data_IF_184161291506
#
_entry.id   IF_184161291506
#
_cell.length_a   1.000
_cell.length_b   1.000
_cell.length_c   1.000
_cell.angle_alpha   90.00
_cell.angle_beta   90.00
_cell.angle_gamma   90.00
#
_symmetry.space_group_name_H-M   'P 1'
#
loop_
_entity.id
_entity.type
_entity.pdbx_description
1 polymer ?
#
# COMPACT_ATOMS: atom_id res chain seq x y z
N UNK A 1 -3.92 -42.52 19.91
CA UNK A 1 -3.49 -42.48 18.24
C UNK A 1 -2.06 -41.27 18.53
N UNK A 2 -0.85 -41.72 17.93
CA UNK A 2 -0.05 -40.86 17.50
C UNK A 2 -0.28 -40.20 16.26
N UNK A 3 -0.80 -38.98 15.87
CA UNK A 3 -0.82 -38.21 14.84
C UNK A 3 0.19 -38.55 14.23
N UNK A 4 0.70 -38.55 12.59
CA UNK A 4 1.91 -38.44 12.33
C UNK A 4 1.54 -36.93 11.46
N UNK A 5 2.07 -35.80 12.66
CA UNK A 5 2.40 -34.56 12.08
C UNK A 5 3.53 -34.38 11.48
N UNK A 6 3.79 -33.73 10.18
CA UNK A 6 4.82 -32.79 9.59
C UNK A 6 4.88 -31.46 9.91
N UNK A 7 6.15 -30.97 9.84
CA UNK A 7 6.10 -30.02 9.10
C UNK A 7 7.33 -29.08 8.66
N UNK A 8 6.68 -27.91 8.15
CA UNK A 8 8.20 -27.75 7.03
C UNK A 8 9.67 -27.10 7.72
N UNK A 9 10.40 -27.61 7.47
CA UNK A 9 11.50 -27.48 8.08
C UNK A 9 12.81 -26.52 7.22
N UNK A 10 11.96 -25.76 6.41
CA UNK A 10 12.91 -24.86 5.70
C UNK A 10 12.54 -23.88 6.36
N UNK A 11 11.13 -23.63 7.03
CA UNK A 11 11.06 -21.66 7.52
C UNK A 11 11.08 -22.06 8.88
N UNK A 12 11.48 -22.99 9.29
CA UNK A 12 12.14 -23.29 11.15
C UNK A 12 13.46 -23.18 10.73
N UNK A 13 14.57 -23.70 10.01
CA UNK A 13 16.22 -23.32 9.77
C UNK A 13 15.88 -21.85 9.52
N UNK A 14 14.98 -21.04 8.49
CA UNK A 14 15.15 -20.12 7.90
C UNK A 14 15.47 -18.63 9.11
N UNK A 15 14.70 -19.04 10.36
CA UNK A 15 13.84 -18.38 11.41
C UNK A 15 14.60 -18.45 12.32
N UNK A 16 15.76 -19.83 12.63
CA UNK A 16 16.86 -19.64 13.70
C UNK A 16 18.39 -19.16 12.82
N UNK A 17 18.28 -19.61 11.65
CA UNK A 17 19.64 -18.95 10.99
C UNK A 17 19.50 -17.51 11.26
N UNK A 18 18.60 -16.73 10.99
CA UNK A 18 18.17 -15.29 11.15
C UNK A 18 18.46 -14.96 12.58
N UNK A 19 18.14 -15.69 13.57
CA UNK A 19 18.05 -15.38 14.24
C UNK A 19 19.99 -15.57 15.63
N UNK A 20 20.45 -16.81 14.82
CA UNK A 20 21.23 -17.22 15.21
C UNK A 20 22.92 -15.70 14.88
N UNK A 21 22.30 -15.40 13.45
CA UNK A 21 22.91 -14.37 12.98
C UNK A 21 23.26 -12.97 13.19
N UNK A 22 21.85 -12.86 13.96
CA UNK A 22 21.46 -11.56 14.42
C UNK A 22 21.17 -11.36 15.51
N UNK A 23 20.56 -11.97 16.37
CA UNK A 23 20.35 -11.96 17.50
C UNK A 23 18.96 -11.16 17.62
N UNK A 24 18.14 -11.61 16.50
CA UNK A 24 17.01 -10.74 16.09
C UNK A 24 15.97 -10.75 16.97
N UNK A 25 15.15 -11.84 18.02
CA UNK A 25 14.27 -12.04 18.83
C UNK A 25 14.92 -11.26 20.36
N UNK A 26 15.76 -11.85 20.56
CA UNK A 26 16.47 -11.22 21.85
C UNK A 26 16.40 -9.43 21.67
N UNK A 27 16.99 -9.38 20.36
CA UNK A 27 17.18 -7.54 20.84
C UNK A 27 16.19 -7.66 20.61
N UNK A 28 14.63 -7.71 20.20
CA UNK A 28 13.84 -6.90 19.99
C UNK A 28 12.89 -7.31 20.99
N UNK A 29 12.63 -8.60 21.06
CA UNK A 29 11.84 -8.89 22.33
C UNK A 29 12.43 -9.31 23.71
N UNK A 30 13.44 -9.18 24.06
CA UNK A 30 13.97 -9.42 25.13
C UNK A 30 13.82 -8.94 26.60
N UNK A 31 12.87 -9.71 27.57
CA UNK A 31 12.40 -8.56 28.99
C UNK A 31 11.16 -8.45 28.37
N UNK A 32 10.62 -8.88 27.41
CA UNK A 32 8.71 -8.06 27.29
C UNK A 32 8.02 -9.25 27.28
N UNK A 33 8.52 -10.76 27.60
CA UNK A 33 7.72 -11.99 28.53
C UNK A 33 7.58 -11.81 29.25
N UNK A 34 8.26 -11.15 30.37
CA UNK A 34 8.09 -10.78 32.39
C UNK A 34 8.82 -12.32 32.47
N UNK A 35 7.77 -13.14 33.31
CA UNK A 35 8.20 -14.68 33.78
C UNK A 35 7.95 -15.44 32.99
N UNK A 36 7.28 -15.15 31.93
CA UNK A 36 7.58 -16.22 30.97
C UNK A 36 8.61 -16.85 29.99
N UNK A 37 8.79 -17.72 30.03
CA UNK A 37 10.53 -18.29 29.49
C UNK A 37 10.13 -18.88 27.84
N UNK A 38 8.44 -18.78 27.62
CA UNK A 38 7.92 -19.52 26.53
C UNK A 38 7.36 -18.12 25.74
N UNK A 39 8.08 -17.03 25.61
CA UNK A 39 7.56 -15.69 24.99
C UNK A 39 7.88 -15.92 23.56
N UNK A 40 9.09 -15.60 23.52
CA UNK A 40 10.31 -15.55 22.56
C UNK A 40 10.08 -16.98 21.62
N UNK A 41 9.48 -18.16 21.79
CA UNK A 41 9.61 -19.39 21.39
C UNK A 41 8.53 -19.14 20.55
N UNK A 42 7.04 -18.76 21.49
CA UNK A 42 6.16 -18.32 21.09
C UNK A 42 5.56 -17.89 19.61
N UNK A 43 6.66 -16.49 19.46
CA UNK A 43 6.35 -15.86 18.81
C UNK A 43 7.19 -16.25 17.59
N UNK A 44 8.31 -17.01 17.69
CA UNK A 44 8.73 -18.12 16.59
C UNK A 44 7.86 -19.35 16.11
N UNK A 45 7.06 -19.65 17.01
CA UNK A 45 5.78 -20.64 16.06
C UNK A 45 5.00 -19.92 15.94
N UNK A 46 4.16 -18.53 16.20
CA UNK A 46 3.18 -17.68 15.46
C UNK A 46 3.33 -17.44 14.55
N UNK A 47 5.14 -16.97 14.07
CA UNK A 47 5.82 -16.28 12.97
C UNK A 47 5.75 -17.49 11.43
N UNK A 48 6.14 -19.07 12.26
CA UNK A 48 6.24 -20.23 11.74
C UNK A 48 4.99 -20.41 10.84
N UNK A 49 3.68 -20.71 11.72
CA UNK A 49 2.59 -20.86 11.59
C UNK A 49 1.77 -19.93 10.62
N UNK A 50 2.51 -18.65 10.27
CA UNK A 50 2.06 -17.77 9.43
C UNK A 50 2.97 -17.96 7.78
N UNK A 51 4.02 -18.43 8.16
CA UNK A 51 4.50 -19.08 6.59
C UNK A 51 4.44 -20.45 6.39
N UNK A 52 3.94 -21.13 6.96
CA UNK A 52 3.38 -22.05 6.37
C UNK A 52 1.97 -22.51 6.19
N UNK A 53 1.06 -22.93 7.28
CA UNK A 53 -0.30 -23.75 7.53
C UNK A 53 -1.29 -22.60 7.43
N UNK A 54 -0.75 -21.30 7.90
CA UNK A 54 -1.53 -20.21 8.91
C UNK A 54 -2.85 -20.38 9.14
N UNK A 55 -3.08 -21.85 10.57
CA UNK A 55 -3.93 -22.23 11.01
C UNK A 55 -4.56 -21.28 12.23
N UNK A 56 -5.55 -20.83 12.44
CA UNK A 56 -5.83 -20.36 13.10
C UNK A 56 -5.55 -20.59 14.63
N UNK A 57 -5.05 -19.74 15.61
CA UNK A 57 -4.00 -19.44 16.62
C UNK A 57 -4.62 -20.53 17.88
N UNK A 58 -5.80 -20.86 18.11
CA UNK A 58 -6.40 -22.28 18.54
C UNK A 58 -6.13 -23.70 18.13
N UNK A 59 -5.42 -23.87 16.92
CA UNK A 59 -5.14 -24.87 16.25
C UNK A 59 -3.91 -25.18 16.04
N UNK A 60 -2.83 -24.63 16.25
CA UNK A 60 -1.55 -24.32 15.83
C UNK A 60 -1.28 -24.99 16.91
N UNK A 61 -1.13 -25.55 17.88
CA UNK A 61 -0.95 -26.95 18.73
C UNK A 61 -1.28 -28.24 18.40
N UNK A 62 -2.08 -28.21 17.28
CA UNK A 62 -2.61 -29.96 16.20
C UNK A 62 -1.63 -29.93 15.74
N UNK A 63 -1.33 -29.28 15.16
CA UNK A 63 -0.15 -28.96 13.81
C UNK A 63 1.38 -28.90 14.54
N UNK A 64 1.70 -28.57 15.61
CA UNK A 64 3.15 -28.48 16.21
C UNK A 64 3.31 -29.81 17.08
N UNK A 65 4.03 -30.61 16.44
CA UNK A 65 4.97 -31.55 17.10
C UNK A 65 6.17 -31.38 18.25
N UNK A 66 5.98 -32.12 19.28
CA UNK A 66 6.71 -31.84 19.91
C UNK A 66 8.22 -31.11 19.28
N UNK A 67 8.79 -32.47 18.58
CA UNK A 67 10.29 -31.93 17.99
C UNK A 67 10.20 -30.48 17.65
N UNK A 68 8.99 -29.59 16.51
CA UNK A 68 9.14 -28.45 16.31
C UNK A 68 9.55 -27.36 17.64
N UNK A 69 8.13 -27.68 18.53
CA UNK A 69 8.19 -27.17 19.83
C UNK A 69 9.44 -27.05 20.83
N UNK A 70 10.29 -28.22 20.51
CA UNK A 70 11.75 -28.29 21.07
C UNK A 70 12.42 -27.80 20.52
N UNK A 71 12.37 -27.45 19.20
CA UNK A 71 13.59 -26.59 18.03
C UNK A 71 13.34 -25.63 18.62
N UNK A 72 12.50 -24.95 18.94
CA UNK A 72 12.02 -22.79 19.12
C UNK A 72 12.29 -22.94 20.62
N UNK A 73 12.55 -24.14 21.30
CA UNK A 73 13.37 -23.67 22.72
C UNK A 73 12.23 -23.78 23.72
N UNK A 74 10.94 -24.47 23.65
CA UNK A 74 9.57 -24.39 24.83
C UNK A 74 9.95 -25.11 25.61
N UNK A 75 9.67 -24.56 26.81
CA UNK A 75 10.21 -25.30 28.06
C UNK A 75 8.79 -25.47 28.90
N UNK A 76 8.41 -27.11 29.13
CA UNK A 76 7.45 -27.58 29.67
C UNK A 76 6.08 -27.55 28.41
N UNK A 77 4.85 -27.61 29.07
CA UNK A 77 3.77 -27.84 28.29
C UNK A 77 3.05 -26.03 28.09
N UNK A 78 2.76 -26.48 26.43
CA UNK A 78 2.03 -25.24 26.10
C UNK A 78 0.53 -25.42 26.01
N UNK A 79 -0.30 -24.13 26.03
CA UNK A 79 -1.20 -24.43 25.49
C UNK A 79 -1.97 -23.12 24.72
N UNK A 80 -2.72 -23.19 24.10
CA UNK A 80 -3.54 -21.83 23.30
C UNK A 80 -3.74 -20.93 24.23
N UNK A 81 -3.97 -20.63 24.84
CA UNK A 81 -4.09 -19.76 25.93
C UNK A 81 -2.61 -18.96 26.29
N UNK A 82 -1.75 -19.85 26.40
CA UNK A 82 -0.46 -18.59 26.08
C UNK A 82 0.22 -18.29 25.05
N UNK A 83 -0.22 -18.99 23.79
CA UNK A 83 -0.28 -18.18 22.43
C UNK A 83 -1.44 -17.34 22.24
N UNK A 84 -2.43 -16.74 23.05
CA UNK A 84 -3.34 -15.47 22.99
C UNK A 84 -2.34 -14.84 24.16
N UNK A 85 -2.29 -14.45 24.97
CA UNK A 85 -1.16 -14.07 25.99
C UNK A 85 -0.13 -13.35 25.61
N UNK A 86 0.54 -14.30 24.80
CA UNK A 86 1.83 -13.60 23.96
C UNK A 86 1.13 -12.80 22.74
N UNK A 87 -0.46 -13.01 21.91
CA UNK A 87 -0.29 -11.89 21.36
C UNK A 87 -0.52 -10.72 21.41
N UNK A 88 -1.40 -10.81 23.08
CA UNK A 88 -1.82 -9.47 23.62
C UNK A 88 -0.63 -8.77 24.43
N UNK A 89 0.19 -9.90 25.00
CA UNK A 89 1.43 -9.09 25.51
C UNK A 89 2.44 -8.56 24.01
N UNK A 90 2.42 -9.13 22.84
CA UNK A 90 3.04 -8.22 21.57
C UNK A 90 2.44 -6.67 21.18
N UNK A 91 0.91 -6.68 20.92
CA UNK A 91 0.14 -5.44 20.81
C UNK A 91 0.23 -4.54 22.02
N UNK A 92 0.29 -5.06 23.36
CA UNK A 92 0.85 -4.10 24.16
C UNK A 92 2.02 -3.31 24.35
N UNK A 93 2.96 -3.94 23.80
CA UNK A 93 4.15 -3.80 23.66
C UNK A 93 4.62 -3.14 21.99
N UNK A 94 3.77 -3.02 21.05
CA UNK A 94 3.59 -2.88 19.82
C UNK A 94 4.91 -1.36 19.73
N UNK A 95 5.03 -0.52 20.34
CA UNK A 95 6.17 0.61 20.17
C UNK A 95 7.04 0.72 20.64
N UNK A 96 7.46 -0.08 21.78
CA UNK A 96 8.49 -0.75 22.42
C UNK A 96 9.20 -2.00 20.89
N UNK A 97 8.74 -2.57 20.58
CA UNK A 97 9.00 -3.48 19.94
C UNK A 97 8.66 -2.78 18.33
N UNK A 98 8.84 -1.85 18.07
CA UNK A 98 8.85 -0.94 16.97
C UNK A 98 10.24 -0.08 17.22
N UNK A 99 10.30 0.50 18.65
CA UNK A 99 11.24 1.17 18.59
C UNK A 99 12.96 0.61 18.45
N UNK A 100 12.46 -0.84 19.22
CA UNK A 100 13.81 -2.07 19.04
C UNK A 100 13.93 -2.17 17.76
N UNK A 101 12.94 -2.58 16.87
CA UNK A 101 13.19 -3.07 15.58
C UNK A 101 13.82 -2.07 14.80
N UNK A 102 13.99 -0.64 15.26
CA UNK A 102 14.40 0.45 14.21
C UNK A 102 16.17 0.49 14.69
N UNK A 103 16.27 0.05 16.33
CA UNK A 103 17.58 0.20 16.59
C UNK A 103 18.42 -0.83 16.28
N UNK A 104 17.81 -2.21 16.01
CA UNK A 104 18.50 -3.19 15.73
C UNK A 104 18.72 -3.47 13.47
N UNK A 105 17.94 -2.53 13.33
CA UNK A 105 17.80 -1.75 11.54
C UNK A 105 18.89 -1.16 11.46
N UNK A 106 19.24 -0.46 12.44
CA UNK A 106 19.91 0.53 12.72
C UNK A 106 21.77 0.08 13.00
N UNK A 107 21.51 -0.60 13.65
CA UNK A 107 22.69 -1.93 14.29
C UNK A 107 23.33 -2.59 13.12
N UNK A 108 22.66 -3.17 12.37
CA UNK A 108 22.45 -3.87 11.14
C UNK A 108 23.24 -3.55 10.09
N UNK A 109 23.39 -1.96 9.94
CA UNK A 109 23.70 -1.04 8.78
C UNK A 109 22.20 -1.09 7.76
N UNK A 110 21.51 -1.46 7.86
CA UNK A 110 20.32 -1.66 7.02
C UNK A 110 19.08 -0.24 6.85
N UNK A 111 19.88 0.41 7.43
CA UNK A 111 19.00 1.98 6.98
C UNK A 111 19.19 1.96 5.77
N UNK A 112 17.85 2.09 5.02
CA UNK A 112 18.16 2.93 3.66
C UNK A 112 17.53 4.18 3.82
N UNK A 113 18.27 5.33 2.65
CA UNK A 113 18.16 6.44 2.54
C UNK A 113 16.81 7.32 1.80
N UNK A 114 16.51 5.98 1.35
CA UNK A 114 15.07 6.29 0.12
C UNK A 114 14.16 5.18 1.00
N UNK A 115 12.53 5.33 1.30
CA UNK A 115 11.88 5.11 1.69
C UNK A 115 10.63 4.94 1.07
N UNK A 116 10.13 4.32 0.37
CA UNK A 116 8.69 4.17 -0.15
C UNK A 116 7.65 3.79 1.03
N UNK A 117 6.92 4.59 1.04
CA UNK A 117 5.05 4.83 1.67
C UNK A 117 4.19 4.44 1.59
N UNK A 118 3.14 3.61 1.38
CA UNK A 118 2.05 3.16 1.28
C UNK A 118 0.96 2.95 2.35
N UNK A 119 0.17 2.88 1.72
CA UNK A 119 -1.53 2.84 3.22
C UNK A 119 -2.45 2.10 2.42
N UNK A 120 -2.78 0.95 3.20
CA UNK A 120 -3.68 -0.11 2.83
C UNK A 120 -4.58 -0.57 4.12
N UNK A 121 -5.77 -1.32 3.93
CA UNK A 121 -6.84 -1.49 5.14
C UNK A 121 -6.88 -2.75 5.06
N UNK A 122 -6.86 -3.45 6.19
CA UNK A 122 -7.77 -4.89 6.58
C UNK A 122 -9.16 -5.03 7.27
N UNK A 123 -9.69 -5.92 6.88
CA UNK A 123 -11.31 -6.02 7.59
C UNK A 123 -11.60 -6.57 8.27
N UNK A 124 -12.05 -6.78 9.31
CA UNK A 124 -12.82 -7.73 10.60
C UNK A 124 -13.91 -8.45 10.12
N UNK A 125 -14.02 -9.90 10.94
CA UNK A 125 -14.90 -10.67 10.48
C UNK A 125 -15.99 -10.62 11.93
N UNK A 126 -15.39 -9.60 13.06
CA UNK A 126 -16.14 -9.29 14.19
C UNK A 126 -16.53 -8.35 14.46
N UNK A 127 -17.03 -8.28 14.83
CA UNK A 127 -18.12 -6.59 15.86
C UNK A 127 -17.19 -5.86 17.16
N UNK A 128 -16.39 -6.40 17.44
CA UNK A 128 -15.78 -6.19 18.87
C UNK A 128 -14.25 -5.47 18.27
N UNK A 129 -13.90 -4.45 17.34
CA UNK A 129 -12.59 -4.05 17.54
C UNK A 129 -12.76 -2.80 18.21
N UNK A 130 -11.94 -1.91 19.31
CA UNK A 130 -11.52 -0.17 19.16
C UNK A 130 -11.29 0.11 18.23
N UNK A 131 -10.40 -0.39 17.32
CA UNK A 131 -9.90 0.54 15.78
C UNK A 131 -10.64 0.29 14.52
N UNK A 132 -11.97 -0.88 14.79
CA UNK A 132 -13.06 -0.90 13.49
C UNK A 132 -13.89 -0.01 12.95
N UNK A 133 -13.45 0.71 12.22
CA UNK A 133 -14.35 1.79 11.71
C UNK A 133 -15.11 1.29 10.11
N UNK A 134 -15.92 1.96 9.64
CA UNK A 134 -16.36 1.94 8.00
C UNK A 134 -16.24 2.75 7.77
N UNK A 135 -15.20 2.42 6.30
CA UNK A 135 -14.47 3.35 5.52
C UNK A 135 -14.03 3.04 4.12
N UNK A 136 -14.05 3.21 3.11
CA UNK A 136 -13.41 2.89 1.74
C UNK A 136 -12.14 1.31 1.98
N UNK A 137 -13.56 0.48 1.43
CA UNK A 137 -12.64 -1.19 1.72
C UNK A 137 -11.56 -1.08 0.72
N UNK A 138 -10.11 -1.22 0.73
CA UNK A 138 -9.85 -1.63 -0.37
C UNK A 138 -9.19 -3.47 -0.93
N UNK A 139 -10.33 -4.01 -0.20
CA UNK A 139 -10.30 -5.39 -0.49
C UNK A 139 -11.36 -5.69 -0.85
N UNK A 140 -12.54 -4.60 -1.48
CA UNK A 140 -13.37 -4.51 -1.90
C UNK A 140 -14.57 -5.46 -1.24
N UNK A 141 -14.74 -5.12 0.51
CA UNK A 141 -15.41 -5.45 1.23
C UNK A 141 -16.02 -4.52 1.65
N UNK A 142 -17.24 -3.78 0.92
CA UNK A 142 -17.88 -2.38 1.67
C UNK A 142 -18.86 -3.25 2.76
N UNK A 143 -19.08 -2.18 3.79
CA UNK A 143 -20.16 -2.55 5.14
C UNK A 143 -19.34 -3.63 6.07
N UNK A 144 -18.02 -3.90 5.69
CA UNK A 144 -17.10 -4.53 7.28
C UNK A 144 -16.21 -3.41 7.35
N UNK A 145 -15.97 -3.40 8.87
CA UNK A 145 -15.41 -2.65 9.74
C UNK A 145 -14.23 -2.95 9.04
N UNK A 146 -13.05 -2.09 9.60
CA UNK A 146 -11.48 -2.10 8.85
C UNK A 146 -10.77 -1.44 9.54
N UNK A 147 -9.42 -1.62 9.87
CA UNK A 147 -8.34 -0.58 10.23
C UNK A 147 -7.52 -0.17 9.33
N UNK A 148 -6.58 1.21 9.13
CA UNK A 148 -5.91 0.87 8.06
C UNK A 148 -4.88 1.48 8.87
N UNK A 149 -3.94 0.75 7.96
CA UNK A 149 -2.41 0.69 8.24
C UNK A 149 -1.38 1.29 7.60
N UNK A 150 -0.28 2.70 8.07
CA UNK A 150 0.83 2.82 6.79
C UNK A 150 2.02 1.75 6.98
N UNK A 151 2.68 1.54 5.84
CA UNK A 151 3.71 1.62 5.64
C UNK A 151 5.05 2.01 5.52
N UNK A 152 6.16 2.16 5.77
CA UNK A 152 7.54 2.53 4.69
C UNK A 152 8.57 1.25 4.58
N UNK A 153 9.52 1.43 3.83
CA UNK A 153 10.01 0.18 3.00
C UNK A 153 11.25 0.97 2.46
N UNK A 154 12.07 0.53 2.50
CA UNK A 154 13.44 0.55 2.07
C UNK A 154 13.93 0.01 0.73
N UNK A 155 14.73 0.85 -0.07
CA UNK A 155 14.95 0.13 -1.65
C UNK A 155 15.33 -1.88 -1.65
N UNK A 156 16.21 -2.02 -0.12
CA UNK A 156 15.74 -3.01 0.35
C UNK A 156 14.89 -3.92 0.93
N UNK A 157 14.23 -3.60 0.74
CA UNK A 157 12.64 -4.08 0.87
C UNK A 157 12.38 -4.60 2.76
N UNK A 158 13.46 -3.55 3.11
CA UNK A 158 13.07 -3.99 4.49
C UNK A 158 11.99 -2.88 5.27
N UNK A 159 10.61 -3.43 5.79
CA UNK A 159 9.84 -2.50 6.25
C UNK A 159 10.71 -1.71 7.81
N UNK A 160 10.76 -0.45 7.56
CA UNK A 160 11.35 0.26 9.04
C UNK A 160 10.25 0.66 9.57
N UNK A 161 9.06 0.93 9.48
CA UNK A 161 7.66 2.05 9.71
C UNK A 161 6.87 1.03 9.61
N UNK A 162 5.69 1.30 11.04
CA UNK A 162 4.40 0.50 10.61
C UNK A 162 3.55 2.09 11.14
N UNK A 163 2.39 1.93 11.05
CA UNK A 163 1.34 2.98 11.57
C UNK A 163 -0.15 2.65 11.57
N UNK A 164 -1.05 2.33 12.82
CA UNK A 164 -2.10 2.07 12.49
C UNK A 164 -3.36 2.79 13.01
N UNK A 165 -4.07 3.13 12.51
CA UNK A 165 -5.11 3.83 12.60
C UNK A 165 -6.62 3.39 12.62
N UNK A 166 -7.65 3.53 13.00
CA UNK A 166 -9.10 3.41 12.61
C UNK A 166 -9.59 3.43 11.24
N UNK A 167 -10.90 3.07 11.00
CA UNK A 167 -10.67 2.04 9.25
C UNK A 167 -11.28 3.32 8.61
N UNK A 168 -11.51 4.32 9.06
CA UNK A 168 -12.13 5.64 8.49
C UNK A 168 -11.06 7.00 8.19
N UNK A 169 -10.09 6.54 8.78
CA UNK A 169 -8.84 7.49 8.68
C UNK A 169 -8.42 7.59 6.98
N UNK A 170 -8.25 8.93 6.84
CA UNK A 170 -8.15 9.02 4.93
C UNK A 170 -6.73 8.77 5.13
N UNK A 171 -5.83 8.62 3.84
CA UNK A 171 -4.22 8.45 3.68
C UNK A 171 -3.48 9.37 3.58
N UNK A 172 -3.97 10.80 3.54
CA UNK A 172 -3.65 12.16 3.64
C UNK A 172 -3.75 12.58 5.39
N UNK A 173 -4.30 12.29 6.06
CA UNK A 173 -4.46 12.25 7.50
C UNK A 173 -3.37 11.24 7.98
N UNK A 174 -3.45 10.21 7.69
CA UNK A 174 -2.64 9.16 8.29
C UNK A 174 -1.10 9.04 8.00
N UNK A 175 -0.97 9.79 6.73
CA UNK A 175 0.49 9.79 6.20
C UNK A 175 1.31 11.13 7.27
N UNK A 176 0.61 11.73 7.95
CA UNK A 176 1.28 12.76 9.06
C UNK A 176 1.85 11.97 10.43
N UNK A 177 1.26 10.44 11.16
CA UNK A 177 2.01 10.20 11.97
C UNK A 177 2.95 9.66 11.37
N UNK A 178 3.13 8.23 10.05
CA UNK A 178 3.85 8.00 9.59
C UNK A 178 4.93 9.13 9.05
N UNK A 179 5.00 10.03 9.12
CA UNK A 179 6.21 11.41 8.91
C UNK A 179 7.00 11.99 10.10
N UNK A 180 6.33 11.17 11.01
CA UNK A 180 6.57 11.76 12.87
C UNK A 180 7.80 10.86 12.55
N UNK A 181 7.11 9.88 12.66
CA UNK A 181 8.21 8.23 13.23
C UNK A 181 9.57 8.26 11.92
N UNK A 182 9.33 8.77 10.47
CA UNK A 182 10.24 9.30 9.90
C UNK A 182 11.66 9.88 10.48
N UNK A 183 10.57 10.91 10.43
CA UNK A 183 11.88 12.10 11.24
C UNK A 183 11.97 12.10 12.77
N UNK A 184 12.10 10.84 13.02
CA UNK A 184 12.78 10.11 14.10
C UNK A 184 13.99 9.45 14.00
N UNK A 185 13.87 8.37 12.98
CA UNK A 185 14.20 7.10 12.60
C UNK A 185 15.33 7.57 11.78
N UNK A 186 14.78 8.26 10.39
CA UNK A 186 16.13 8.33 9.36
C UNK A 186 17.26 9.66 9.57
N UNK A 187 17.41 9.42 8.76
CA UNK A 187 18.79 10.39 8.59
C UNK A 187 18.29 11.31 7.44
N UNK A 188 18.79 12.75 8.03
CA UNK A 188 18.68 14.21 7.11
C UNK A 188 18.65 13.76 5.79
N UNK A 189 18.40 14.18 4.89
CA UNK A 189 18.07 14.52 3.43
C UNK A 189 17.95 13.36 3.45
N UNK A 190 17.22 12.28 3.93
CA UNK A 190 15.94 11.11 3.28
C UNK A 190 15.26 11.18 2.50
N UNK A 191 15.15 10.41 1.16
CA UNK A 191 13.67 10.89 0.42
C UNK A 191 12.64 9.89 0.62
N UNK A 192 11.41 10.51 1.03
CA UNK A 192 10.18 9.64 1.49
C UNK A 192 9.40 9.95 -0.31
N UNK A 193 8.74 8.46 -1.14
CA UNK A 193 9.04 8.18 -2.39
C UNK A 193 6.88 7.32 -1.75
N UNK A 194 6.06 8.76 -2.56
CA UNK A 194 4.70 8.50 -1.79
C UNK A 194 3.41 8.83 -3.23
N UNK A 195 2.04 7.90 -3.23
CA UNK A 195 1.34 8.34 -4.22
C UNK A 195 0.72 9.61 -3.35
N UNK A 196 -0.48 10.24 -4.50
CA UNK A 196 -1.47 11.05 -4.81
C UNK A 196 -2.29 11.26 -3.05
N UNK A 197 -2.01 10.48 -2.72
CA UNK A 197 -2.93 10.04 -1.72
C UNK A 197 -2.38 10.78 -0.07
N UNK A 198 -1.27 10.93 -0.09
CA UNK A 198 -0.27 11.91 0.71
C UNK A 198 -0.07 12.71 0.62
N UNK A 199 0.04 13.26 -0.91
CA UNK A 199 0.33 14.52 -1.19
C UNK A 199 -0.90 15.79 -0.94
N UNK A 200 -0.11 16.73 -0.09
CA UNK A 200 -1.20 17.66 0.57
C UNK A 200 0.09 18.06 1.01
N UNK A 201 -0.06 20.01 0.97
CA UNK A 201 1.19 21.02 1.17
C UNK A 201 0.98 20.90 2.37
N UNK A 202 0.33 20.44 3.75
CA UNK A 202 1.03 20.47 4.69
C UNK A 202 2.15 19.01 5.26
N UNK A 203 1.73 17.93 4.39
CA UNK A 203 2.49 17.28 4.62
C UNK A 203 3.85 17.18 4.31
N UNK A 204 3.55 17.86 2.84
CA UNK A 204 4.62 18.03 2.52
C UNK A 204 6.13 19.45 3.36
N UNK A 205 5.26 20.24 3.82
CA UNK A 205 5.62 21.29 4.68
C UNK A 205 6.28 20.92 5.74
N UNK A 206 5.73 19.57 6.75
CA UNK A 206 6.20 18.67 7.45
C UNK A 206 7.58 17.59 7.32
N UNK A 207 7.96 17.38 5.95
CA UNK A 207 8.47 16.88 5.45
C UNK A 207 9.74 17.51 5.14
N UNK A 208 9.54 18.73 4.57
CA UNK A 208 10.52 19.69 4.76
C UNK A 208 11.34 20.38 5.86
N UNK A 209 10.50 20.47 7.02
CA UNK A 209 10.36 20.99 8.69
C UNK A 209 11.23 19.90 9.39
N UNK A 210 11.02 18.72 8.98
CA UNK A 210 11.94 17.50 9.34
C UNK A 210 13.20 17.61 8.43
N UNK A 211 13.78 18.14 7.72
CA UNK A 211 14.95 17.97 6.88
C UNK A 211 14.57 16.56 5.83
N UNK A 212 14.32 16.47 5.53
CA UNK A 212 13.67 15.44 4.84
C UNK A 212 13.04 15.77 3.37
N UNK A 213 13.74 14.88 2.34
CA UNK A 213 13.07 15.13 1.03
C UNK A 213 11.99 14.26 0.30
N UNK A 214 10.94 14.46 -0.47
CA UNK A 214 9.33 13.73 -1.11
C UNK A 214 9.38 14.20 -2.26
N UNK A 215 9.50 12.65 -2.91
CA UNK A 215 8.88 12.88 -4.30
C UNK A 215 7.48 12.20 -4.41
N UNK A 216 6.48 12.48 -5.18
CA UNK A 216 5.25 11.98 -4.79
C UNK A 216 4.57 12.59 -6.15
N UNK A 217 3.48 11.71 -6.59
CA UNK A 217 2.24 11.88 -7.34
C UNK A 217 1.38 13.34 -7.46
N UNK A 218 1.27 14.00 -8.34
CA UNK A 218 0.11 15.52 -8.03
C UNK A 218 -1.18 14.64 -9.08
N UNK A 219 -2.42 14.50 -7.78
CA UNK A 219 -3.72 14.28 -8.45
C UNK A 219 -4.12 15.00 -9.76
N UNK A 220 -4.38 13.57 -10.52
CA UNK A 220 -5.18 14.23 -11.71
C UNK A 220 -6.53 15.37 -11.75
N UNK A 221 -5.99 16.58 -11.53
CA UNK A 221 -7.08 17.26 -11.68
C UNK A 221 -7.30 18.31 -13.07
N UNK A 222 -8.06 18.00 -13.86
CA UNK A 222 -8.21 18.57 -15.02
C UNK A 222 -7.89 20.46 -15.18
N UNK A 223 -8.62 20.78 -14.78
CA UNK A 223 -7.61 22.34 -14.00
C UNK A 223 -6.19 22.37 -14.02
N UNK A 224 -5.86 22.20 -13.59
CA UNK A 224 -4.25 22.03 -12.81
C UNK A 224 -3.32 21.79 -13.49
N UNK A 225 -4.10 20.15 -14.05
CA UNK A 225 -2.89 19.65 -14.93
C UNK A 225 -3.14 20.22 -16.44
N UNK A 226 -4.07 20.43 -17.30
CA UNK A 226 -3.55 21.34 -17.76
C UNK A 226 -2.74 22.68 -18.41
N UNK A 227 -2.90 23.34 -17.19
CA UNK A 227 -1.59 24.43 -16.62
C UNK A 227 -0.31 23.88 -17.23
N UNK A 228 0.03 22.80 -16.69
CA UNK A 228 1.32 22.20 -16.32
C UNK A 228 1.43 21.58 -17.87
N UNK A 229 0.36 20.98 -19.10
CA UNK A 229 0.53 20.72 -20.08
C UNK A 229 0.83 21.79 -21.00
N UNK A 230 0.53 22.78 -20.78
CA UNK A 230 0.55 23.98 -21.05
C UNK A 230 2.03 24.42 -21.15
N UNK A 231 2.60 24.26 -20.08
CA UNK A 231 3.94 24.75 -19.51
C UNK A 231 5.10 23.50 -20.45
N UNK A 232 4.57 22.24 -20.43
CA UNK A 232 4.99 21.16 -21.50
C UNK A 232 5.66 21.41 -22.70
N UNK A 233 4.11 21.67 -23.46
CA UNK A 233 4.21 22.15 -24.81
C UNK A 233 4.59 23.41 -25.10
N UNK A 234 4.77 24.24 -23.97
CA UNK A 234 5.49 25.59 -24.14
C UNK A 234 7.42 25.97 -24.28
N UNK A 235 7.90 24.29 -23.71
CA UNK A 235 9.35 24.34 -23.20
C UNK A 235 9.42 22.85 -24.12
N UNK A 236 9.33 22.98 -25.49
CA UNK A 236 10.13 21.65 -26.34
C UNK A 236 11.49 22.11 -26.44
N UNK A 237 12.26 22.93 -26.01
CA UNK A 237 13.57 23.14 -25.90
C UNK A 237 14.33 22.47 -24.93
N UNK A 238 13.32 22.17 -23.53
CA UNK A 238 13.84 21.89 -22.28
C UNK A 238 13.40 20.38 -22.44
N UNK A 239 13.33 19.41 -23.41
CA UNK A 239 12.44 18.21 -23.34
C UNK A 239 13.41 17.35 -23.53
N UNK A 240 13.32 16.21 -22.27
CA UNK A 240 14.27 15.34 -21.88
C UNK A 240 13.30 13.90 -22.35
N UNK A 241 13.94 13.48 -23.02
CA UNK A 241 13.35 11.68 -24.03
C UNK A 241 14.20 10.46 -23.78
N UNK A 242 13.67 9.75 -22.63
CA UNK A 242 14.63 8.48 -22.85
C UNK A 242 13.63 7.09 -22.73
N UNK A 243 13.86 5.87 -22.48
CA UNK A 243 13.61 4.67 -22.80
C UNK A 243 13.72 4.06 -21.19
N UNK A 244 12.43 3.38 -20.48
CA UNK A 244 12.67 2.69 -19.65
C UNK A 244 11.53 1.33 -19.68
N UNK A 245 12.12 0.02 -19.20
CA UNK A 245 10.65 -1.47 -19.61
C UNK A 245 9.85 -0.89 -20.97
N UNK A 246 10.62 -1.11 -22.13
CA UNK A 246 10.16 -0.53 -23.16
C UNK A 246 9.17 0.45 -23.99
N UNK A 247 9.21 1.25 -22.48
CA UNK A 247 8.03 2.18 -23.06
C UNK A 247 9.28 3.55 -23.16
N UNK A 248 8.86 4.39 -23.63
CA UNK A 248 9.29 6.25 -23.99
C UNK A 248 8.26 7.03 -23.55
N UNK A 249 9.42 7.79 -22.53
CA UNK A 249 9.21 8.60 -21.88
C UNK A 249 9.45 10.15 -22.37
N UNK A 250 8.67 11.30 -22.68
CA UNK A 250 8.97 12.89 -22.52
C UNK A 250 9.14 13.31 -21.08
N UNK A 251 9.97 14.13 -20.88
CA UNK A 251 10.05 14.81 -19.48
C UNK A 251 10.11 16.64 -19.85
N UNK A 252 9.67 17.51 -19.69
CA UNK A 252 9.66 18.83 -19.47
C UNK A 252 9.80 18.88 -17.77
N UNK A 253 11.46 19.29 -17.14
CA UNK A 253 11.05 19.47 -15.68
C UNK A 253 10.90 21.32 -15.61
N UNK A 254 10.47 21.87 -14.34
CA UNK A 254 10.66 23.08 -13.90
C UNK A 254 10.27 23.37 -12.37
N UNK A 255 10.90 24.82 -12.27
CA UNK A 255 10.86 24.66 -10.91
C UNK A 255 9.26 25.20 -10.41
N UNK A 256 8.48 25.52 -8.99
CA UNK A 256 7.15 25.62 -8.62
C UNK A 256 7.35 26.16 -7.29
N UNK A 257 8.17 27.42 -6.72
CA UNK A 257 8.46 27.84 -5.68
C UNK A 257 9.10 26.86 -5.29
N UNK A 258 9.09 26.33 -4.31
CA UNK A 258 9.94 25.68 -3.48
C UNK A 258 10.52 23.77 -3.64
N UNK A 259 8.96 23.37 -5.23
CA UNK A 259 9.57 22.24 -5.65
C UNK A 259 9.41 21.87 -6.84
N UNK A 260 9.94 21.08 -7.18
CA UNK A 260 10.05 20.73 -8.96
C UNK A 260 9.18 20.02 -9.37
N UNK A 261 8.54 19.94 -10.58
CA UNK A 261 7.59 19.57 -11.31
C UNK A 261 8.31 18.89 -12.41
N UNK A 262 7.95 17.74 -13.03
CA UNK A 262 8.57 17.00 -13.95
C UNK A 262 6.86 16.03 -14.34
N UNK A 263 6.79 17.32 -15.58
CA UNK A 263 5.60 16.54 -16.51
C UNK A 263 6.43 15.67 -17.34
N UNK A 264 5.78 14.30 -17.22
CA UNK A 264 5.79 13.94 -17.86
C UNK A 264 4.67 13.19 -19.24
N UNK A 265 5.16 12.69 -20.06
CA UNK A 265 4.50 12.58 -21.24
C UNK A 265 4.92 11.16 -21.91
N UNK A 266 4.34 9.79 -22.23
CA UNK A 266 4.24 8.82 -23.25
C UNK A 266 3.21 8.37 -23.62
N UNK A 267 3.27 8.09 -25.16
CA UNK A 267 2.35 7.67 -26.26
C UNK A 267 1.91 6.51 -25.86
N UNK A 268 2.63 5.07 -25.17
CA UNK A 268 1.99 4.29 -24.91
C UNK A 268 1.24 4.25 -23.93
N UNK A 269 1.60 5.08 -23.05
CA UNK A 269 0.47 5.34 -21.83
C UNK A 269 -0.57 5.49 -22.23
N UNK A 270 -0.68 6.89 -22.90
CA UNK A 270 -1.32 7.45 -23.61
C UNK A 270 -2.57 6.25 -24.75
N UNK A 271 -2.03 5.69 -25.36
CA UNK A 271 -2.69 4.22 -26.28
C UNK A 271 -3.59 3.62 -25.26
N UNK A 272 -2.70 2.61 -23.98
CA UNK A 272 -3.36 2.27 -23.13
C UNK A 272 -4.66 2.45 -21.94
N UNK A 273 -4.49 4.00 -22.00
CA UNK A 273 -5.62 4.73 -21.59
C UNK A 273 -6.58 5.11 -22.46
N UNK A 274 -6.41 5.54 -23.63
CA UNK A 274 -7.41 5.22 -24.46
C UNK A 274 -7.85 4.03 -24.95
N UNK A 275 -7.07 2.70 -25.04
CA UNK A 275 -7.93 2.03 -25.05
C UNK A 275 -9.06 1.58 -23.92
N UNK A 276 -8.52 1.29 -22.68
CA UNK A 276 -9.57 1.02 -21.63
C UNK A 276 -10.19 2.41 -21.73
N UNK A 277 -10.70 3.34 -21.45
CA UNK A 277 -11.61 4.15 -21.74
C UNK A 277 -12.17 3.91 -23.11
N UNK A 278 -11.88 3.71 -24.12
CA UNK A 278 -12.74 2.95 -25.58
C UNK A 278 -13.93 1.87 -24.90
N UNK A 279 -13.08 1.03 -24.24
CA UNK A 279 -13.90 -0.04 -23.28
C UNK A 279 -15.08 -0.08 -22.80
N UNK A 280 -14.48 1.07 -22.04
CA UNK A 280 -14.85 1.53 -20.88
C UNK A 280 -16.59 2.01 -21.82
N UNK A 281 -16.06 2.80 -22.37
CA UNK A 281 -17.50 3.72 -23.00
C UNK A 281 -18.43 2.82 -23.81
N UNK A 282 -17.74 1.80 -24.41
CA UNK A 282 -18.24 0.77 -25.49
C UNK A 282 -19.31 0.10 -24.68
N UNK A 283 -18.88 -0.58 -23.12
CA UNK A 283 -19.69 -0.99 -22.17
C UNK A 283 -21.30 -0.63 -22.03
N UNK A 284 -20.54 0.71 -21.86
CA UNK A 284 -21.67 1.44 -21.06
C UNK A 284 -22.76 1.94 -22.33
N UNK A 285 -22.08 2.20 -23.43
CA UNK A 285 -23.30 2.22 -24.33
C UNK A 285 -23.76 1.12 -25.07
N UNK A 286 -23.41 -0.09 -24.45
CA UNK A 286 -24.28 -1.37 -24.89
C UNK A 286 -25.60 -1.43 -23.77
N UNK A 287 -24.89 -1.01 -22.66
CA UNK A 287 -25.83 -1.23 -21.37
C UNK A 287 -27.26 -0.36 -21.98
N UNK A 288 -26.45 0.84 -22.47
CA UNK A 288 -27.61 2.01 -22.97
C UNK A 288 -28.71 1.40 -23.77
N UNK A 289 -27.78 0.88 -24.72
CA UNK A 289 -29.24 -0.19 -25.81
C UNK A 289 -30.00 -0.86 -25.49
N UNK A 290 -29.57 -1.76 -24.12
CA UNK A 290 -29.98 -2.69 -23.84
C UNK A 290 -31.11 -1.90 -22.91
N UNK A 291 -30.83 -0.70 -22.47
CA UNK A 291 -32.32 -0.02 -21.63
C UNK A 291 -32.85 0.28 -22.32
N UNK A 292 -32.56 1.05 -23.78
CA UNK A 292 -33.53 1.60 -24.62
C UNK A 292 -34.21 0.55 -25.58
N UNK A 293 -34.02 -0.79 -25.43
CA UNK A 293 -34.96 -2.07 -25.45
C UNK A 293 -35.85 -2.26 -24.76
N UNK A 294 -35.65 -2.14 -23.75
CA UNK A 294 -36.65 -2.15 -22.32
C UNK A 294 -37.64 -0.78 -22.54
N UNK A 295 -37.13 0.06 -22.51
CA UNK A 295 -38.06 1.33 -22.71
C UNK A 295 -39.16 1.27 -24.21
N UNK A 296 -38.78 0.57 -25.06
CA UNK A 296 -39.77 0.18 -26.14
C UNK A 296 -40.34 -0.65 -25.31
N UNK A 297 -40.25 -1.38 -24.47
CA UNK A 297 -41.13 -2.23 -24.22
C UNK A 297 -41.99 -1.60 -22.66
N UNK A 298 -42.32 -0.30 -22.67
CA UNK A 298 -43.21 0.09 -22.08
C UNK A 298 -42.67 0.78 -20.37
N UNK A 299 -41.52 0.34 -20.71
CA UNK A 299 -40.82 1.06 -19.24
C UNK A 299 -40.49 2.51 -19.63
N UNK A 300 -41.31 3.26 -18.79
CA UNK A 300 -40.89 4.95 -19.24
C UNK A 300 -39.79 5.55 -18.06
N UNK A 301 -38.45 5.48 -18.58
CA UNK A 301 -37.11 6.38 -18.12
C UNK A 301 -37.05 7.86 -19.19
N UNK A 302 -37.32 8.61 -18.89
CA UNK A 302 -37.06 9.81 -19.27
C UNK A 302 -35.37 10.27 -19.30
N UNK A 303 -34.78 9.57 -18.72
CA UNK A 303 -33.12 9.57 -18.12
C UNK A 303 -32.63 8.66 -17.74
N UNK A 304 -31.61 8.34 -18.43
CA UNK A 304 -30.43 7.10 -17.79
C UNK A 304 -28.94 8.11 -17.44
N UNK A 305 -28.78 7.79 -15.80
CA UNK A 305 -27.87 8.22 -14.90
C UNK A 305 -27.02 7.14 -15.01
N UNK A 306 -25.37 7.30 -15.58
CA UNK A 306 -24.81 6.26 -15.39
C UNK A 306 -23.62 6.54 -14.23
N UNK A 307 -23.39 5.60 -13.30
CA UNK A 307 -22.73 5.80 -12.30
C UNK A 307 -21.39 6.71 -12.16
N UNK A 308 -21.12 7.03 -13.01
CA UNK A 308 -20.01 8.31 -13.21
C UNK A 308 -20.87 9.48 -13.38
N UNK A 309 -22.12 9.97 -12.84
CA UNK A 309 -22.97 10.80 -13.84
C UNK A 309 -22.75 11.61 -15.11
N UNK A 310 -22.77 10.78 -15.89
CA UNK A 310 -23.14 10.61 -17.20
C UNK A 310 -24.54 10.38 -17.32
N UNK A 311 -25.31 11.32 -17.88
CA UNK A 311 -26.74 11.66 -18.61
C UNK A 311 -26.79 11.14 -19.82
N UNK A 312 -27.84 10.62 -20.02
CA UNK A 312 -28.32 9.89 -21.25
C UNK A 312 -29.52 10.32 -21.53
N UNK A 313 -30.41 11.28 -22.31
CA UNK A 313 -32.17 11.64 -22.27
C UNK A 313 -32.60 10.22 -23.45
N UNK A 314 -33.84 10.19 -22.94
CA UNK A 314 -34.63 9.73 -24.39
C UNK A 314 -34.47 10.36 -25.87
N UNK A 315 -34.21 11.30 -25.58
CA UNK A 315 -33.58 11.61 -27.44
C UNK A 315 -32.56 10.96 -27.62
N UNK A 316 -31.46 10.99 -27.08
CA UNK A 316 -30.06 10.17 -27.37
C UNK A 316 -30.51 8.97 -27.71
N UNK A 317 -31.16 8.12 -26.99
CA UNK A 317 -31.61 7.00 -27.37
C UNK A 317 -32.51 6.64 -27.99
N UNK A 318 -33.22 7.58 -29.16
CA UNK A 318 -33.60 7.63 -30.38
C UNK A 318 -33.07 7.62 -31.34
N UNK A 319 -32.14 8.77 -31.26
CA UNK A 319 -30.78 8.97 -32.39
C UNK A 319 -29.30 8.35 -32.20
N UNK A 320 -29.44 7.01 -32.42
CA UNK A 320 -28.42 6.30 -32.54
C UNK A 320 -26.81 6.76 -31.89
N UNK A 321 -26.61 5.85 -31.48
CA UNK A 321 -25.41 6.31 -30.28
C UNK A 321 -24.70 6.42 -31.24
N UNK A 322 -24.06 6.70 -32.45
CA UNK A 322 -23.02 6.79 -33.24
C UNK A 322 -22.10 7.88 -32.86
N UNK A 323 -22.60 8.58 -32.53
CA UNK A 323 -22.26 10.51 -32.79
C UNK A 323 -21.97 10.71 -31.02
N UNK A 324 -22.43 10.33 -30.08
CA UNK A 324 -21.95 10.97 -28.66
C UNK A 324 -20.46 10.53 -28.61
N UNK A 325 -19.70 11.63 -28.14
CA UNK A 325 -18.37 11.91 -27.65
C UNK A 325 -18.09 11.19 -26.34
N UNK A 326 -16.94 10.33 -26.79
CA UNK A 326 -16.73 9.34 -25.33
C UNK A 326 -16.35 10.60 -23.96
N UNK A 327 -17.36 10.66 -23.07
CA UNK A 327 -17.26 11.49 -21.82
C UNK A 327 -15.50 11.17 -20.99
N UNK A 328 -15.05 9.88 -21.30
CA UNK A 328 -13.66 9.63 -20.22
C UNK A 328 -12.61 9.72 -21.30
N UNK A 329 -12.69 10.69 -22.35
CA UNK A 329 -11.78 11.05 -23.02
C UNK A 329 -11.47 12.47 -21.92
N UNK A 330 -9.92 12.97 -21.34
CA UNK A 330 -10.24 14.24 -21.20
C UNK A 330 -9.07 14.80 -22.03
N UNK A 331 -7.87 14.63 -22.70
CA UNK A 331 -7.42 14.89 -23.16
C UNK A 331 -5.60 14.71 -21.92
N UNK A 332 -5.95 14.23 -21.10
CA UNK A 332 -5.13 13.60 -20.10
C UNK A 332 -4.23 12.79 -20.34
N UNK A 333 -4.96 12.23 -21.32
CA UNK A 333 -3.90 10.38 -21.33
C UNK A 333 -2.48 10.46 -21.66
N UNK A 334 -2.11 9.45 -21.07
CA UNK A 334 -0.43 9.69 -21.21
C UNK A 334 0.36 10.63 -19.93
N UNK A 335 -0.14 11.99 -19.73
CA UNK A 335 0.44 12.70 -19.26
C UNK A 335 0.70 11.95 -17.46
N UNK A 336 1.71 12.31 -16.66
CA UNK A 336 1.31 12.18 -15.43
C UNK A 336 2.09 13.44 -14.77
N UNK A 337 2.43 13.55 -13.55
CA UNK A 337 3.56 14.82 -12.68
C UNK A 337 3.96 14.61 -11.08
N UNK A 338 5.07 14.09 -11.26
CA UNK A 338 6.05 13.85 -10.10
C UNK A 338 6.44 15.70 -9.88
N UNK A 339 5.60 15.77 -8.16
CA UNK A 339 6.81 16.72 -7.80
C UNK A 339 7.42 16.76 -6.56
N UNK A 340 8.39 16.92 -6.72
CA UNK A 340 9.51 16.53 -5.69
C UNK A 340 10.61 18.03 -4.97
N UNK A 341 11.07 17.74 -3.87
CA UNK A 341 11.42 18.53 -3.08
C UNK A 341 13.25 19.03 -3.57
N UNK A 342 13.78 17.60 -4.64
CA UNK A 342 15.09 17.51 -5.06
C UNK A 342 14.88 17.60 -6.48
N UNK A 343 15.98 18.40 -6.95
CA UNK A 343 16.33 18.28 -7.99
C UNK A 343 17.81 17.50 -8.80
N UNK A 344 16.91 16.99 -9.77
CA UNK A 344 17.19 15.63 -9.55
C UNK A 344 17.12 15.38 -11.57
N UNK A 345 17.73 14.40 -12.30
CA UNK A 345 17.36 13.97 -13.47
C UNK A 345 15.59 13.23 -13.77
N UNK A 346 15.52 13.73 -14.64
CA UNK A 346 13.80 12.96 -14.80
C UNK A 346 13.91 11.72 -14.92
N UNK A 347 14.93 10.60 -15.62
CA UNK A 347 15.01 9.44 -15.48
C UNK A 347 15.21 9.11 -14.16
N UNK A 348 15.70 9.56 -13.53
CA UNK A 348 16.59 8.91 -12.01
C UNK A 348 14.84 9.18 -11.42
N UNK A 349 14.32 10.68 -11.23
CA UNK A 349 12.98 11.17 -10.70
C UNK A 349 12.38 9.78 -10.89
N UNK A 350 11.80 9.22 -12.19
CA UNK A 350 11.26 7.90 -12.46
C UNK A 350 11.41 6.76 -12.25
N UNK A 351 12.50 6.50 -12.27
CA UNK A 351 12.64 5.60 -11.09
C UNK A 351 12.46 5.37 -10.21
N UNK A 352 13.15 6.15 -9.54
CA UNK A 352 12.76 6.08 -7.81
C UNK A 352 11.18 6.32 -7.73
N UNK A 353 10.23 7.03 -8.51
CA UNK A 353 8.64 6.47 -8.16
C UNK A 353 8.38 5.26 -8.46
N UNK A 354 8.73 4.77 -9.69
CA UNK A 354 8.28 3.48 -9.95
C UNK A 354 8.47 2.55 -9.14
N UNK A 355 10.08 2.66 -8.32
CA UNK A 355 10.46 1.37 -6.97
C UNK A 355 9.76 1.77 -5.92
N UNK A 356 8.15 2.58 -5.96
CA UNK A 356 7.12 2.40 -4.90
C UNK A 356 6.75 1.24 -5.08
N UNK A 357 6.49 0.51 -5.99
CA UNK A 357 5.90 -0.98 -6.08
C UNK A 357 6.63 -1.87 -5.31
N UNK A 358 7.84 -1.45 -4.82
CA UNK A 358 8.27 -2.77 -3.29
C UNK A 358 7.29 -2.52 -2.12
N UNK A 359 6.89 -1.22 -2.15
CA UNK A 359 5.55 -1.07 -1.09
C UNK A 359 4.71 -1.45 -1.31
N UNK A 360 3.87 -1.65 -2.22
CA UNK A 360 3.02 -2.36 -3.14
C UNK A 360 2.66 -3.62 -2.72
N UNK A 361 3.89 -4.05 -3.22
CA UNK A 361 4.41 -6.10 -3.04
C UNK A 361 4.72 -6.48 -1.72
N UNK A 362 4.97 -5.11 -0.53
CA UNK A 362 5.07 -5.81 0.22
C UNK A 362 4.04 -6.08 1.45
N UNK A 363 2.89 -4.73 0.94
CA UNK A 363 1.44 -4.87 1.41
C UNK A 363 0.89 -5.99 0.66
N UNK A 364 0.81 -6.13 -0.60
CA UNK A 364 0.35 -7.51 -1.05
C UNK A 364 1.28 -8.77 -0.77
N UNK A 365 2.03 -9.06 -0.29
CA UNK A 365 2.84 -10.22 0.69
C UNK A 365 2.12 -10.75 1.77
N UNK A 366 2.12 -9.46 2.67
CA UNK A 366 1.36 -9.09 4.27
C UNK A 366 -0.11 -9.77 4.33
N UNK A 367 -1.00 -9.15 3.06
CA UNK A 367 -2.22 -9.43 3.09
C UNK A 367 -2.54 -10.97 2.40
N UNK A 368 -1.70 -11.23 1.29
CA UNK A 368 -2.20 -12.70 0.88
C UNK A 368 -0.55 -13.76 1.03
N UNK A 369 0.49 -13.75 1.21
CA UNK A 369 1.11 -14.11 1.71
C UNK A 369 1.23 -14.58 3.12
N UNK A 370 0.88 -13.72 3.94
CA UNK A 370 1.22 -13.98 5.54
C UNK A 370 -0.46 -13.89 5.89
N UNK A 371 -1.65 -13.92 5.49
CA UNK A 371 -2.88 -13.91 5.26
C UNK A 371 -3.79 -13.10 6.36
N UNK A 372 -2.91 -11.76 6.46
CA UNK A 372 -3.49 -10.56 7.35
C UNK A 372 -4.92 -10.26 7.34
N UNK A 373 -5.59 -10.47 6.20
CA UNK A 373 -7.18 -10.85 5.76
C UNK A 373 -7.76 -12.00 5.66
N UNK A 374 -8.68 -12.11 6.37
CA UNK A 374 -9.58 -11.29 7.46
C UNK A 374 -8.93 -11.17 8.42
N UNK A 375 -8.87 -10.19 9.65
CA UNK A 375 -8.80 -10.29 11.00
C UNK A 375 -9.90 -11.03 11.60
N UNK A 376 -9.84 -12.57 12.00
CA UNK A 376 -10.74 -13.06 12.73
C UNK A 376 -10.36 -12.47 13.98
N UNK A 377 -11.86 -12.09 14.74
CA UNK A 377 -12.00 -11.78 16.16
C UNK A 377 -12.07 -10.50 16.90
#
# INVERSE_FOLDING_TARGET
MTKNVTFSVGNVALIDKIDAQTQFFESILGGLGGRSQNFIPSVKLLINNKLDQSVSVNKILDFAPDDLLETFGFKGRVSDRSLYRTMERLGISQPIILERFQQWVKDQDLVDTVQFMDFSSSYFEGKKCPLGALGYSRDGQPGKLQFTFGISVGMNGIPTMLTIQKGNVQDKAHMGSLIRMCGKFLPKESLLVFDCGGNTRKNKQKIRGLQLHYLTLKAKKKGPYRNEIAIYNAKEEDLVSFSMNERTYSCVKHKDGEEYRYVFFSEDLASDQLAKKTRKFEKDLEKGKNLAKKVKQGKDLDQFIYPDGWIITRGHFQNVFGDVPNPYITGLEGYFILESSIDEDPEKILNAYKDRDRAEKFIRDLKEGAEMRPVRH
#
